data_IF_385144994877
#
_entry.id   IF_385144994877
#
_cell.length_a   1.000
_cell.length_b   1.000
_cell.length_c   1.000
_cell.angle_alpha   90.00
_cell.angle_beta   90.00
_cell.angle_gamma   90.00
#
_symmetry.space_group_name_H-M   'P 1'
#
loop_
_entity.id
_entity.type
_entity.pdbx_description
1 polymer ?
#
# COMPACT_ATOMS: atom_id res chain seq x y z
N UNK A 1 -12.07 2.34 -3.76
CA UNK A 1 -12.86 1.71 -3.15
C UNK A 1 -13.89 2.19 -2.24
N UNK A 2 -14.65 0.54 -2.19
CA UNK A 2 -16.60 1.22 -1.51
C UNK A 2 -16.63 0.64 -0.33
N UNK A 3 -17.40 1.95 0.49
CA UNK A 3 -17.33 1.76 1.76
C UNK A 3 -18.39 2.59 2.18
N UNK A 4 -19.43 2.18 2.72
CA UNK A 4 -20.64 2.91 3.29
C UNK A 4 -21.76 3.44 2.82
N UNK A 5 -21.41 3.14 1.15
CA UNK A 5 -22.50 3.47 0.44
C UNK A 5 -22.13 4.15 -0.98
N UNK A 6 -20.57 4.96 -0.54
CA UNK A 6 -19.93 6.24 -0.99
C UNK A 6 -18.84 4.79 -1.91
N UNK A 7 -18.40 5.64 -3.45
CA UNK A 7 -17.30 5.08 -4.31
C UNK A 7 -16.01 6.08 -3.86
N UNK A 8 -14.70 6.03 -3.54
CA UNK A 8 -13.97 6.55 -3.38
C UNK A 8 -12.60 6.39 -4.42
N UNK A 9 -12.10 7.45 -5.24
CA UNK A 9 -11.28 6.95 -6.23
C UNK A 9 -10.60 7.84 -6.24
N UNK A 10 -9.12 7.48 -6.68
CA UNK A 10 -8.35 9.01 -7.80
C UNK A 10 -8.47 9.08 -8.78
N UNK A 11 -7.92 10.32 -9.36
CA UNK A 11 -8.09 10.33 -10.97
C UNK A 11 -6.47 11.58 -11.14
N UNK A 12 -5.90 11.24 -11.48
CA UNK A 12 -4.61 12.29 -11.53
C UNK A 12 -4.31 13.49 -10.59
N UNK A 13 -3.87 12.45 -9.52
CA UNK A 13 -3.52 12.68 -8.09
C UNK A 13 -4.67 13.10 -7.12
N UNK A 14 -5.77 13.64 -7.66
CA UNK A 14 -6.78 13.84 -6.92
C UNK A 14 -8.02 12.88 -6.63
N UNK A 15 -8.04 12.84 -5.01
CA UNK A 15 -9.44 11.81 -4.67
C UNK A 15 -10.65 12.18 -4.45
N UNK A 16 -11.69 11.50 -5.19
CA UNK A 16 -12.71 12.25 -5.36
C UNK A 16 -13.84 11.11 -4.14
N UNK A 17 -14.97 11.30 -3.55
CA UNK A 17 -15.81 10.78 -3.09
C UNK A 17 -16.72 10.95 -3.82
N UNK A 18 -17.58 9.73 -4.34
CA UNK A 18 -19.02 10.08 -5.08
C UNK A 18 -20.25 9.00 -3.87
N UNK A 19 -21.08 9.84 -3.63
CA UNK A 19 -21.87 9.50 -2.87
C UNK A 19 -23.18 8.74 -3.80
N UNK A 20 -23.25 7.38 -3.84
CA UNK A 20 -24.26 6.24 -4.20
C UNK A 20 -25.55 6.92 -4.07
N UNK A 21 -26.04 7.27 -2.86
CA UNK A 21 -27.30 7.68 -2.49
C UNK A 21 -27.90 9.09 -2.74
N UNK A 22 -27.12 9.85 -2.96
CA UNK A 22 -27.27 11.52 -3.36
C UNK A 22 -26.99 11.78 -4.93
N UNK A 23 -26.11 10.72 -5.46
CA UNK A 23 -25.16 10.28 -6.88
C UNK A 23 -24.24 11.83 -6.96
N UNK A 24 -23.77 12.57 -5.93
CA UNK A 24 -23.35 13.57 -5.85
C UNK A 24 -21.78 13.23 -6.07
N UNK A 25 -20.90 14.26 -6.35
CA UNK A 25 -19.67 13.73 -6.44
C UNK A 25 -18.81 15.37 -5.56
N UNK A 26 -18.07 14.64 -4.79
CA UNK A 26 -17.02 15.43 -4.12
C UNK A 26 -15.58 15.83 -4.33
N UNK A 27 -14.40 16.55 -4.53
CA UNK A 27 -13.49 16.24 -4.47
C UNK A 27 -13.01 16.40 -2.88
N UNK A 28 -12.05 15.56 -2.38
CA UNK A 28 -11.70 15.31 -1.09
C UNK A 28 -9.64 16.27 -0.71
N UNK A 29 -9.15 15.53 -1.94
CA UNK A 29 -7.71 16.08 -2.07
C UNK A 29 -7.62 16.16 -3.31
N UNK A 30 -6.30 17.10 -4.14
CA UNK A 30 -5.89 17.03 -4.92
C UNK A 30 -4.52 16.82 -5.29
N UNK A 31 -3.90 16.95 -4.20
CA UNK A 31 -2.00 16.47 -3.92
C UNK A 31 -1.98 14.60 -3.47
N UNK A 32 -2.51 14.30 -3.76
CA UNK A 32 -2.34 12.85 -3.12
C UNK A 32 -1.60 11.45 -4.47
N UNK A 33 -0.66 10.70 -3.74
CA UNK A 33 -0.39 9.84 -4.69
C UNK A 33 -1.21 8.29 -4.56
N UNK A 34 -1.14 7.80 -2.94
CA UNK A 34 -2.24 6.76 -2.60
C UNK A 34 -2.76 7.36 -1.59
N UNK A 35 -3.99 6.17 -1.39
CA UNK A 35 -4.63 6.77 -0.69
C UNK A 35 -5.62 5.32 -0.06
N UNK A 36 -6.30 5.41 1.49
CA UNK A 36 -6.85 4.92 2.26
C UNK A 36 -8.21 4.97 2.65
N UNK A 37 -9.17 4.88 2.75
CA UNK A 37 -10.54 5.37 3.61
C UNK A 37 -10.51 4.58 4.96
N UNK A 38 -10.83 4.60 5.87
CA UNK A 38 -10.65 4.04 7.46
C UNK A 38 -11.43 5.27 8.36
N UNK A 39 -12.32 4.05 9.18
CA UNK A 39 -12.97 5.21 10.20
C UNK A 39 -13.00 6.36 10.14
N UNK A 40 -14.37 7.18 8.66
CA UNK A 40 -14.04 8.18 8.53
C UNK A 40 -13.30 9.43 8.03
N UNK A 41 -12.15 8.80 8.31
CA UNK A 41 -11.10 9.37 8.01
C UNK A 41 -10.20 9.06 6.69
N UNK A 42 -9.51 10.17 5.79
CA UNK A 42 -8.48 9.35 4.30
C UNK A 42 -6.75 9.81 5.13
N UNK A 43 -6.31 8.97 5.04
CA UNK A 43 -5.13 8.62 4.75
C UNK A 43 -4.53 8.77 3.59
N UNK A 44 -3.26 9.23 3.30
CA UNK A 44 -2.68 9.55 2.27
C UNK A 44 -1.37 10.01 2.42
N UNK A 45 -0.61 9.55 0.61
CA UNK A 45 1.11 10.21 0.84
C UNK A 45 0.73 11.40 0.05
N UNK A 46 1.72 12.19 0.74
CA UNK A 46 1.32 13.24 -0.53
C UNK A 46 2.64 13.49 -1.42
N UNK A 47 2.77 13.45 -2.80
CA UNK A 47 4.14 13.50 -3.91
C UNK A 47 4.44 14.97 -3.87
N UNK A 48 3.85 15.64 -4.19
CA UNK A 48 4.29 17.28 -4.62
C UNK A 48 5.28 18.16 -3.76
N UNK A 49 5.23 17.35 -2.00
CA UNK A 49 6.13 17.89 -1.03
C UNK A 49 7.43 17.00 -1.33
N UNK A 50 7.22 15.26 -1.74
CA UNK A 50 8.25 14.43 -1.68
C UNK A 50 8.88 14.52 -0.37
N UNK A 51 7.56 14.55 0.69
CA UNK A 51 7.95 14.11 2.09
C UNK A 51 7.43 13.08 2.72
N UNK A 52 7.07 12.10 1.58
CA UNK A 52 6.86 10.46 1.86
C UNK A 52 6.11 10.68 3.37
N UNK A 53 5.13 11.65 3.44
CA UNK A 53 4.31 12.00 4.71
C UNK A 53 3.11 10.94 5.26
N UNK A 54 2.66 10.19 5.68
CA UNK A 54 1.22 10.09 5.56
C UNK A 54 0.38 10.81 6.85
N UNK A 55 -0.38 11.16 5.69
CA UNK A 55 -1.12 12.38 6.62
C UNK A 55 -2.97 11.66 6.92
N UNK A 56 -3.37 12.26 7.95
CA UNK A 56 -4.64 11.67 8.14
C UNK A 56 -5.81 13.00 8.22
N UNK A 57 -6.94 12.88 7.63
CA UNK A 57 -7.86 14.06 7.37
C UNK A 57 -9.21 13.34 7.33
N UNK A 58 -9.82 14.22 8.28
CA UNK A 58 -11.05 13.94 8.29
C UNK A 58 -12.23 14.36 7.81
N UNK A 59 -13.02 13.61 7.03
CA UNK A 59 -13.41 13.29 5.22
C UNK A 59 -14.58 14.78 5.50
N UNK A 60 -14.73 14.98 6.85
CA UNK A 60 -15.88 16.19 6.82
C UNK A 60 -15.36 17.10 6.77
N UNK A 61 -14.55 17.94 7.74
CA UNK A 61 -13.69 19.05 7.83
C UNK A 61 -12.61 18.97 7.36
N UNK A 62 -11.72 18.14 6.53
CA UNK A 62 -10.80 18.28 5.61
C UNK A 62 -9.66 19.25 6.59
N UNK A 63 -9.54 18.62 7.55
CA UNK A 63 -8.33 19.06 8.61
C UNK A 63 -7.19 18.02 8.29
N UNK A 64 -5.93 18.42 7.50
CA UNK A 64 -4.90 17.21 7.61
C UNK A 64 -4.20 17.19 9.01
N UNK A 65 -3.79 16.26 9.43
CA UNK A 65 -2.68 15.74 10.28
C UNK A 65 -1.51 14.81 10.32
N UNK A 66 0.00 15.47 10.30
CA UNK A 66 0.49 14.35 10.11
C UNK A 66 0.72 13.75 10.93
N UNK A 67 0.75 11.83 10.85
CA UNK A 67 0.77 10.56 11.63
C UNK A 67 2.31 10.19 11.42
N UNK A 68 2.66 10.07 10.45
CA UNK A 68 3.65 9.54 10.00
C UNK A 68 4.99 10.21 8.98
N UNK A 69 5.94 10.27 9.47
CA UNK A 69 7.01 11.17 8.27
C UNK A 69 7.11 12.34 8.94
N UNK A 70 8.39 13.59 8.44
CA UNK A 70 8.57 14.97 8.93
C UNK A 70 8.71 15.80 7.95
N UNK A 71 7.63 15.51 6.57
CA UNK A 71 8.06 16.74 5.59
C UNK A 71 9.37 16.82 4.64
N UNK A 72 10.14 15.61 4.96
CA UNK A 72 11.23 15.90 4.14
C UNK A 72 11.81 14.91 2.98
N UNK A 73 12.03 15.86 2.30
CA UNK A 73 12.77 15.06 0.75
C UNK A 73 14.10 15.11 0.76
N UNK A 74 14.67 14.03 1.65
CA UNK A 74 16.12 13.73 1.07
C UNK A 74 16.15 12.16 1.01
N UNK A 75 16.42 11.55 -0.30
CA UNK A 75 17.16 10.54 -0.78
C UNK A 75 17.80 9.48 0.44
N UNK A 76 18.12 10.17 1.81
CA UNK A 76 19.17 9.97 3.22
C UNK A 76 18.51 9.49 3.96
N UNK A 77 17.34 9.42 3.97
CA UNK A 77 16.07 9.16 4.91
C UNK A 77 14.69 8.01 4.50
N UNK A 78 14.69 7.70 5.29
CA UNK A 78 13.64 6.52 4.73
C UNK A 78 12.17 7.38 4.07
N UNK A 79 11.96 6.38 2.81
CA UNK A 79 10.57 7.09 2.27
C UNK A 79 9.49 5.29 2.38
N UNK A 80 8.03 6.37 2.64
CA UNK A 80 7.09 5.45 2.59
C UNK A 80 6.59 5.31 1.23
N UNK A 81 6.31 4.17 0.53
CA UNK A 81 5.87 3.55 -0.12
C UNK A 81 4.61 2.92 -0.29
N UNK A 82 4.00 2.80 0.60
CA UNK A 82 2.43 2.07 0.50
C UNK A 82 2.18 1.80 2.48
N UNK A 83 1.04 1.82 1.83
CA UNK A 83 0.18 1.66 3.75
C UNK A 83 -0.94 1.05 3.01
N UNK A 84 -1.37 0.17 4.43
CA UNK A 84 -2.52 -0.51 4.42
C UNK A 84 -3.19 -0.55 6.03
N UNK A 85 -4.42 -0.91 6.06
CA UNK A 85 -4.93 -1.26 7.32
C UNK A 85 -5.35 -2.78 7.87
N UNK A 86 -5.06 -3.30 9.09
CA UNK A 86 -5.87 -4.13 9.49
C UNK A 86 -6.74 -3.77 10.67
N UNK A 87 -7.90 -3.18 10.54
CA UNK A 87 -8.84 -2.84 11.40
C UNK A 87 -8.29 -1.38 11.97
N UNK A 88 -8.01 -1.11 12.86
CA UNK A 88 -7.21 0.16 13.09
C UNK A 88 -6.09 0.61 13.19
N UNK A 89 -5.25 -0.89 13.24
CA UNK A 89 -3.69 -0.86 12.95
C UNK A 89 -3.19 -0.35 11.21
N UNK A 90 -2.79 0.29 11.75
CA UNK A 90 -1.89 1.00 10.04
C UNK A 90 -0.50 0.46 9.99
N UNK A 91 -0.64 -0.36 9.01
CA UNK A 91 0.83 -1.25 8.38
C UNK A 91 1.23 -0.08 7.09
N UNK A 92 2.74 -0.06 6.44
CA UNK A 92 3.35 0.70 6.03
C UNK A 92 4.56 -0.44 5.43
N UNK A 93 4.89 0.43 4.37
CA UNK A 93 6.29 0.13 3.59
C UNK A 93 7.56 1.08 3.82
N UNK A 94 8.43 0.57 4.17
CA UNK A 94 9.73 1.59 4.52
C UNK A 94 10.78 1.34 3.80
N UNK A 95 11.47 2.43 3.19
CA UNK A 95 12.90 2.46 2.50
C UNK A 95 13.39 2.62 3.69
N UNK A 96 15.08 1.69 4.02
CA UNK A 96 15.89 2.17 5.31
C UNK A 96 17.61 2.38 4.19
N UNK A 97 18.14 3.35 4.62
CA UNK A 97 18.74 4.27 4.03
C UNK A 97 20.21 3.04 3.53
N UNK A 98 20.26 2.30 4.32
CA UNK A 98 21.28 0.91 4.26
C UNK A 98 21.03 -0.14 3.45
N UNK A 99 19.93 0.04 2.42
CA UNK A 99 19.29 -0.84 1.51
C UNK A 99 20.33 -0.47 0.11
N UNK A 100 20.73 -2.03 -0.67
CA UNK A 100 21.58 -1.58 -1.54
C UNK A 100 20.34 -1.56 -2.74
N UNK A 101 18.93 -1.53 -2.76
CA UNK A 101 17.97 -1.24 -3.28
C UNK A 101 17.71 0.17 -3.16
N UNK A 102 17.96 1.23 -4.18
CA UNK A 102 17.64 2.33 -4.22
C UNK A 102 16.15 3.48 -4.78
N UNK A 103 15.37 2.11 -5.44
CA UNK A 103 13.85 2.68 -5.54
C UNK A 103 12.94 2.09 -4.99
N UNK A 104 12.96 1.14 -4.18
CA UNK A 104 11.66 -0.03 -3.49
C UNK A 104 11.62 0.23 -1.75
N UNK A 105 10.57 0.28 -1.29
CA UNK A 105 10.81 -0.21 -0.11
C UNK A 105 11.80 -1.04 0.33
N UNK A 106 11.74 -1.56 1.26
CA UNK A 106 12.99 -2.57 1.71
C UNK A 106 11.98 -3.02 3.36
N UNK A 107 11.14 -2.59 3.94
CA UNK A 107 11.32 -3.38 5.33
C UNK A 107 9.10 -2.68 5.23
N UNK A 108 8.77 -3.79 5.86
CA UNK A 108 7.30 -3.71 6.66
C UNK A 108 7.16 -3.29 8.04
N UNK A 109 6.56 -2.43 8.29
CA UNK A 109 6.35 -1.52 9.51
C UNK A 109 4.82 -1.61 9.85
N UNK A 110 4.45 -1.19 11.09
CA UNK A 110 3.07 -1.30 11.99
C UNK A 110 3.39 0.06 12.77
N UNK A 111 2.24 1.01 12.41
CA UNK A 111 2.63 2.09 13.36
C UNK A 111 1.10 1.95 14.88
N UNK A 112 2.01 1.60 15.92
CA UNK A 112 0.89 1.15 16.81
C UNK A 112 1.60 2.35 17.99
N UNK A 113 0.40 2.67 19.08
CA UNK A 113 0.48 3.85 19.81
C UNK A 113 1.52 4.73 19.83
N UNK A 114 1.26 5.77 18.60
CA UNK A 114 2.56 6.37 18.71
C UNK A 114 3.70 6.04 17.70
N UNK A 115 3.75 4.69 17.86
CA UNK A 115 5.34 3.99 17.59
C UNK A 115 5.08 3.24 16.18
N UNK A 116 6.78 3.13 15.50
CA UNK A 116 6.86 2.91 14.48
C UNK A 116 7.28 1.10 14.92
N UNK A 117 7.00 0.15 14.21
CA UNK A 117 7.41 -1.34 14.99
C UNK A 117 7.59 -1.70 14.04
N UNK A 118 9.19 -2.31 13.60
CA UNK A 118 10.03 -2.88 12.04
C UNK A 118 8.72 -4.79 12.57
N UNK A 119 8.28 -4.61 11.35
CA UNK A 119 7.66 -6.19 11.08
C UNK A 119 8.42 -7.13 10.74
N UNK A 120 9.06 -6.82 9.21
CA UNK A 120 10.30 -7.36 8.55
C UNK A 120 11.49 -6.19 7.63
N UNK A 121 12.56 -6.78 7.85
CA UNK A 121 13.43 -6.12 7.28
C UNK A 121 14.09 -7.10 6.06
N UNK A 122 14.15 -6.65 4.40
CA UNK A 122 14.76 -6.93 3.63
C UNK A 122 15.91 -6.42 3.31
N UNK A 123 16.91 -7.21 3.46
CA UNK A 123 18.11 -6.58 3.42
C UNK A 123 18.76 -6.56 0.94
N UNK A 124 18.53 -8.00 0.48
CA UNK A 124 18.05 -8.35 -0.60
C UNK A 124 17.47 -8.63 -1.41
N UNK A 125 15.94 -7.81 -0.91
CA UNK A 125 14.74 -7.70 -1.22
C UNK A 125 13.96 -6.76 -1.81
N UNK A 126 13.39 -6.35 -2.72
CA UNK A 126 12.94 -5.15 -2.84
C UNK A 126 11.15 -5.33 -2.21
N UNK A 127 10.63 -4.65 -1.16
CA UNK A 127 9.41 -4.65 -1.33
C UNK A 127 8.33 -3.65 -2.05
N UNK A 128 7.64 -4.69 -3.19
CA UNK A 128 6.63 -3.95 -3.90
C UNK A 128 5.56 -2.59 -3.11
N UNK A 129 5.66 -2.02 -3.34
CA UNK A 129 4.54 -0.69 -3.13
C UNK A 129 3.35 -0.67 -2.86
N UNK A 130 2.55 -1.71 -3.67
CA UNK A 130 1.35 -2.00 -3.06
C UNK A 130 1.03 -2.70 -2.01
N UNK A 131 0.14 -3.45 -1.24
CA UNK A 131 -0.14 -3.77 -0.37
C UNK A 131 -1.93 -4.06 -0.30
N UNK A 132 -2.28 -5.49 0.28
CA UNK A 132 -4.22 -5.52 0.14
C UNK A 132 -3.92 -6.22 1.79
N UNK A 133 -5.14 -6.01 2.21
CA UNK A 133 -5.86 -6.74 2.95
C UNK A 133 -6.85 -7.21 2.61
N UNK A 134 -6.92 -8.77 2.74
CA UNK A 134 -7.68 -9.66 2.97
C UNK A 134 -7.97 -10.59 4.36
N UNK A 135 -9.31 -10.96 4.42
CA UNK A 135 -9.33 -11.92 5.51
C UNK A 135 -8.73 -11.51 6.88
N UNK A 136 -8.17 -10.52 6.95
CA UNK A 136 -7.42 -9.57 8.63
C UNK A 136 -5.96 -10.32 7.86
N UNK A 137 -5.48 -10.36 7.07
CA UNK A 137 -4.35 -10.54 6.96
C UNK A 137 -3.37 -9.73 5.26
N UNK A 138 -2.36 -9.19 5.42
CA UNK A 138 -1.72 -8.28 4.80
C UNK A 138 -0.78 -9.09 3.57
N UNK A 139 -1.42 -8.77 2.73
CA UNK A 139 -0.81 -9.24 1.39
C UNK A 139 0.64 -8.36 0.67
N UNK A 140 1.17 -9.04 0.13
CA UNK A 140 2.71 -8.19 -0.62
C UNK A 140 2.94 -8.55 -1.45
N UNK A 141 3.96 -8.22 -2.24
CA UNK A 141 4.71 -9.10 -3.00
C UNK A 141 6.32 -8.41 -2.76
N UNK A 142 7.09 -9.41 -2.91
CA UNK A 142 9.07 -8.80 -2.90
C UNK A 142 9.09 -9.19 -4.14
N UNK A 143 10.14 -8.39 -4.64
CA UNK A 143 11.63 -9.22 -5.81
C UNK A 143 12.34 -8.89 -5.67
N UNK A 144 13.19 -9.89 -5.95
CA UNK A 144 14.63 -10.30 -5.74
C UNK A 144 15.22 -10.01 -6.58
N UNK A 145 16.82 -9.66 -6.71
CA UNK A 145 18.04 -9.63 -7.54
C UNK A 145 17.99 -11.27 -8.66
N UNK A 146 17.70 -11.89 -8.66
CA UNK A 146 17.41 -13.25 -9.40
C UNK A 146 15.95 -13.39 -10.18
N UNK A 147 15.72 -12.65 -10.43
CA UNK A 147 14.59 -12.28 -11.38
C UNK A 147 13.32 -13.06 -10.52
N UNK A 148 13.04 -13.00 -9.26
CA UNK A 148 11.73 -13.82 -8.63
C UNK A 148 11.36 -12.87 -7.87
N UNK A 149 9.60 -12.95 -7.93
CA UNK A 149 8.23 -12.14 -6.88
C UNK A 149 8.07 -12.98 -6.46
N UNK A 150 8.11 -13.05 -5.14
CA UNK A 150 7.39 -13.61 -4.13
C UNK A 150 6.62 -13.15 -3.27
N UNK A 151 5.22 -13.77 -3.62
CA UNK A 151 4.10 -13.12 -2.60
C UNK A 151 4.06 -13.41 -1.26
N UNK A 152 3.59 -12.60 -0.46
CA UNK A 152 3.90 -12.68 1.02
C UNK A 152 2.72 -12.96 1.48
N UNK A 153 2.41 -13.46 2.95
CA UNK A 153 1.24 -13.00 3.82
C UNK A 153 1.41 -12.53 5.02
N UNK A 154 1.27 -11.75 5.81
CA UNK A 154 1.79 -11.49 7.37
C UNK A 154 0.09 -11.58 7.83
N UNK A 155 0.16 -12.54 9.14
CA UNK A 155 -1.20 -12.33 9.85
C UNK A 155 -0.69 -11.79 11.28
N UNK A 156 -1.82 -10.87 11.61
CA UNK A 156 -1.93 -10.00 13.05
C UNK A 156 -2.40 -10.77 13.43
N UNK A 157 -3.18 -11.85 13.79
CA UNK A 157 -3.56 -12.70 14.80
C UNK A 157 -2.47 -13.63 15.13
N UNK A 158 -1.72 -14.21 14.32
CA UNK A 158 -0.54 -15.02 14.92
C UNK A 158 0.58 -14.13 14.76
N UNK A 159 0.82 -13.28 14.77
CA UNK A 159 2.20 -12.38 14.30
C UNK A 159 2.91 -13.24 13.33
N UNK A 160 2.87 -13.76 12.30
CA UNK A 160 3.78 -14.71 11.38
C UNK A 160 3.69 -13.50 10.42
N UNK A 161 4.79 -14.29 9.37
CA UNK A 161 5.25 -14.40 7.94
C UNK A 161 4.95 -15.80 7.58
N UNK A 162 4.50 -15.85 6.28
CA UNK A 162 4.42 -16.89 5.47
C UNK A 162 4.59 -16.43 3.66
N UNK A 163 5.79 -17.67 2.96
CA UNK A 163 5.10 -17.20 1.45
C UNK A 163 3.81 -17.73 1.03
N UNK A 164 2.87 -17.47 -0.16
CA UNK A 164 2.12 -17.74 -0.35
C UNK A 164 2.60 -18.54 -1.75
N UNK A 165 3.43 -18.04 -2.57
CA UNK A 165 3.36 -18.10 -3.95
C UNK A 165 4.93 -17.60 -3.89
N UNK A 166 5.73 -18.16 -5.33
CA UNK A 166 6.91 -17.57 -5.78
C UNK A 166 6.38 -18.01 -7.05
N UNK A 167 6.86 -16.68 -7.84
CA UNK A 167 6.83 -16.63 -9.69
C UNK A 167 8.20 -15.54 -9.90
N UNK A 168 8.17 -16.32 -11.47
CA UNK A 168 9.25 -16.00 -12.69
C UNK A 168 8.95 -14.70 -12.85
N UNK A 169 9.62 -13.30 -12.43
CA UNK A 169 10.03 -12.29 -12.34
C UNK A 169 10.04 -11.90 -13.94
N UNK A 170 10.38 -12.86 -15.00
CA UNK A 170 10.80 -12.62 -16.53
C UNK A 170 9.04 -13.25 -16.92
N UNK A 171 8.20 -13.83 -16.17
CA UNK A 171 6.61 -14.04 -16.64
C UNK A 171 5.92 -13.20 -16.24
N UNK A 172 5.99 -11.91 -14.98
CA UNK A 172 5.53 -11.11 -14.55
C UNK A 172 5.51 -9.75 -15.40
N UNK A 173 4.38 -8.89 -15.82
CA UNK A 173 4.88 -7.50 -16.15
C UNK A 173 5.03 -6.86 -15.10
N UNK A 174 5.87 -5.31 -15.54
CA UNK A 174 7.06 -5.03 -15.01
C UNK A 174 5.95 -3.75 -14.05
N UNK A 175 4.56 -4.17 -14.19
CA UNK A 175 3.26 -3.07 -13.75
C UNK A 175 2.73 -3.55 -12.92
N UNK A 176 2.80 -5.21 -12.67
CA UNK A 176 2.73 -6.06 -11.69
C UNK A 176 2.07 -5.27 -10.53
N UNK A 177 2.77 -3.87 -10.56
CA UNK A 177 3.45 -3.33 -8.75
C UNK A 177 2.58 -2.32 -8.91
N UNK A 178 1.71 -1.71 -9.99
CA UNK A 178 0.71 -0.21 -9.71
C UNK A 178 -0.63 -0.58 -9.96
N UNK A 179 -1.32 -1.54 -10.26
CA UNK A 179 -2.66 -1.33 -11.20
C UNK A 179 -3.25 -2.75 -10.38
N UNK A 180 -2.99 -3.44 -9.62
CA UNK A 180 -3.67 -4.85 -9.81
C UNK A 180 -3.41 -6.25 -8.62
N UNK A 181 -3.51 -5.73 -7.51
CA UNK A 181 -3.74 -6.68 -6.70
C UNK A 181 -5.07 -6.02 -6.02
N UNK A 182 -6.14 -7.16 -7.28
CA UNK A 182 -7.67 -7.44 -6.61
C UNK A 182 -7.76 -8.55 -6.43
N UNK A 183 -8.53 -8.55 -4.74
CA UNK A 183 -8.76 -10.00 -4.38
C UNK A 183 -10.09 -10.02 -4.79
N UNK A 184 -10.86 -11.22 -5.81
CA UNK A 184 -11.85 -11.18 -6.36
C UNK A 184 -12.36 -12.62 -5.85
N UNK A 185 -13.02 -12.80 -4.76
CA UNK A 185 -13.62 -14.34 -4.44
C UNK A 185 -12.67 -15.09 -3.65
N UNK A 186 -11.68 -14.26 -3.09
CA UNK A 186 -10.50 -15.17 -2.56
C UNK A 186 -9.51 -15.67 -3.34
N UNK A 187 -9.38 -14.71 -4.50
CA UNK A 187 -7.99 -14.76 -5.72
C UNK A 187 -7.33 -13.71 -5.83
N UNK A 188 -6.09 -14.06 -6.03
CA UNK A 188 -5.88 -12.57 -6.25
C UNK A 188 -4.78 -12.61 -7.72
N UNK A 189 -5.96 -12.00 -8.42
CA UNK A 189 -5.55 -11.37 -9.96
C UNK A 189 -4.32 -11.31 -10.31
N UNK A 190 -3.52 -11.23 -11.63
CA UNK A 190 -2.60 -10.24 -11.39
C UNK A 190 -1.97 -10.39 -13.42
N UNK A 191 -1.36 -9.61 -14.02
CA UNK A 191 -0.90 -9.89 -15.59
C UNK A 191 0.29 -10.32 -15.39
N UNK A 192 0.04 -11.24 -16.64
CA UNK A 192 1.95 -11.54 -17.40
C UNK A 192 2.24 -10.66 -17.80
N UNK A 193 3.66 -10.44 -18.38
CA UNK A 193 4.15 -9.97 -19.82
C UNK A 193 3.45 -10.03 -21.14
N UNK A 194 2.69 -10.85 -21.63
CA UNK A 194 1.91 -11.23 -22.15
C UNK A 194 0.33 -10.62 -22.16
N UNK A 195 0.45 -9.98 -21.00
CA UNK A 195 -1.23 -9.75 -20.61
C UNK A 195 -1.92 -10.88 -20.48
N UNK A 196 -1.58 -12.04 -20.05
CA UNK A 196 -2.69 -12.66 -19.51
C UNK A 196 -3.09 -12.44 -18.35
N UNK A 197 -4.72 -12.23 -17.53
CA UNK A 197 -5.25 -12.40 -17.03
C UNK A 197 -4.44 -14.06 -15.88
N UNK A 198 -4.10 -13.72 -14.59
CA UNK A 198 -3.52 -15.16 -14.03
C UNK A 198 -4.23 -15.08 -12.42
N UNK A 199 -4.39 -15.68 -11.49
CA UNK A 199 -4.36 -15.17 -10.17
C UNK A 199 -3.84 -16.61 -9.47
N UNK A 200 -4.05 -15.99 -7.69
CA UNK A 200 -3.02 -17.59 -6.69
C UNK A 200 -4.70 -17.51 -6.16
N UNK A 201 -4.75 -18.62 -5.60
CA UNK A 201 -5.83 -18.95 -4.83
C UNK A 201 -5.20 -18.28 -3.08
N UNK A 202 -6.03 -17.19 -2.62
CA UNK A 202 -5.50 -17.20 -0.90
C UNK A 202 -6.72 -18.11 -0.35
N UNK A 203 -5.69 -18.68 0.88
CA UNK A 203 -6.40 -19.75 1.73
C UNK A 203 -7.08 -18.35 3.16
#
# INVERSE_FOLDING_TARGET
>A
MVQDNNIYFDDSMSVYLFDMSSGKLKLLNDDVEQFKINNGYMFYIDHAQKTFTIYKENINDMKSQIILGKGVSKPNKGIYYGFDFIGSDLYFLKRIPDSTYEHCANALYAYKNGNEILMRKNNNEGIDEEMVVYKKELYFATDDSSNKTTLWKYSNKDNTMSKVACLESSKLYSYFIWNTVKIVNGYLYYYTKNYKLRCVKLN
#
